data_IF_297102122641
#
_entry.id   IF_297102122641
#
_cell.length_a   1.000
_cell.length_b   1.000
_cell.length_c   1.000
_cell.angle_alpha   90.00
_cell.angle_beta   90.00
_cell.angle_gamma   90.00
#
_symmetry.space_group_name_H-M   'P 1'
#
loop_
_entity.id
_entity.type
_entity.pdbx_description
1 polymer ?
#
# COMPACT_ATOMS: atom_id res chain seq x y z
N UNK A 1 -8.32 0.26 -35.44
CA UNK A 1 -7.56 0.77 -34.01
C UNK A 1 -8.55 0.17 -33.03
N UNK A 2 -7.80 -0.48 -32.66
CA UNK A 2 -8.37 -1.36 -31.03
C UNK A 2 -9.11 -0.30 -30.15
N UNK A 3 -10.57 -0.61 -29.97
CA UNK A 3 -11.29 0.57 -29.23
C UNK A 3 -10.96 -0.33 -27.64
N UNK A 4 -10.59 0.82 -27.03
CA UNK A 4 -10.22 0.42 -25.43
C UNK A 4 -12.01 0.25 -25.15
N UNK A 5 -12.54 -0.77 -24.21
CA UNK A 5 -13.38 -1.12 -24.08
C UNK A 5 -13.77 0.08 -22.23
N UNK A 6 -15.12 0.89 -22.71
CA UNK A 6 -15.69 1.94 -21.72
C UNK A 6 -15.37 1.28 -20.85
N UNK A 7 -14.13 1.59 -19.82
CA UNK A 7 -14.65 1.46 -18.34
C UNK A 7 -15.65 1.48 -17.54
N UNK A 8 -16.72 0.59 -16.71
CA UNK A 8 -17.63 1.13 -16.23
C UNK A 8 -17.62 1.92 -14.85
N UNK A 9 -18.71 2.68 -14.37
CA UNK A 9 -18.23 3.36 -13.23
C UNK A 9 -18.55 2.43 -12.08
N UNK A 10 -18.59 1.24 -12.09
CA UNK A 10 -18.75 0.22 -10.79
C UNK A 10 -17.08 -0.19 -10.91
N UNK A 11 -16.29 -0.09 -11.48
CA UNK A 11 -14.60 -0.53 -12.14
C UNK A 11 -14.03 0.13 -11.34
N UNK A 12 -14.45 1.56 -11.12
CA UNK A 12 -13.55 2.91 -10.96
C UNK A 12 -13.31 2.82 -9.38
N UNK A 13 -14.93 2.17 -8.88
CA UNK A 13 -14.73 2.30 -7.29
C UNK A 13 -14.65 1.03 -6.68
N UNK A 14 -14.52 0.18 -7.11
CA UNK A 14 -13.56 -0.82 -6.92
C UNK A 14 -11.86 -0.88 -6.81
N UNK A 15 -11.91 -0.23 -7.90
CA UNK A 15 -10.47 0.43 -8.46
C UNK A 15 -9.71 1.42 -6.97
N UNK A 16 -10.39 1.94 -6.32
CA UNK A 16 -10.07 2.93 -4.90
C UNK A 16 -10.35 2.29 -3.93
N UNK A 17 -10.50 0.79 -3.63
CA UNK A 17 -10.69 0.17 -2.06
C UNK A 17 -9.21 -0.37 -1.72
N UNK A 18 -9.05 -0.17 -1.01
CA UNK A 18 -7.68 -0.85 -0.25
C UNK A 18 -7.49 -2.37 -0.47
N UNK A 19 -7.01 -3.02 -0.83
CA UNK A 19 -6.89 -4.56 -0.61
C UNK A 19 -5.84 -4.93 0.51
N UNK A 20 -5.76 -5.33 1.37
CA UNK A 20 -4.95 -6.27 2.37
C UNK A 20 -3.74 -6.81 1.60
N UNK A 21 -4.34 -7.27 0.62
CA UNK A 21 -2.92 -8.17 -0.46
C UNK A 21 -1.84 -7.21 -0.40
N UNK A 22 -1.79 -5.96 -0.80
CA UNK A 22 -1.09 -4.39 -1.03
C UNK A 22 -0.49 -4.05 0.17
N UNK A 23 -1.03 -4.86 1.58
CA UNK A 23 -0.59 -4.42 2.82
C UNK A 23 1.01 -5.38 2.43
N UNK A 24 1.10 -6.55 2.54
CA UNK A 24 1.73 -7.72 2.43
C UNK A 24 2.72 -7.24 0.93
N UNK A 25 2.15 -7.12 -0.43
CA UNK A 25 3.55 -6.86 -0.97
C UNK A 25 4.08 -5.57 -1.31
N UNK A 26 3.56 -4.40 -0.66
CA UNK A 26 3.68 -3.31 -0.71
C UNK A 26 4.27 -2.16 0.63
N UNK A 27 3.88 -3.14 1.50
CA UNK A 27 3.95 -2.46 2.67
C UNK A 27 3.16 -1.29 3.24
N UNK A 28 1.56 -1.12 2.06
CA UNK A 28 0.80 0.00 2.39
C UNK A 28 0.03 -0.34 3.87
N UNK A 29 -0.84 0.73 4.29
CA UNK A 29 -1.54 0.67 5.01
C UNK A 29 -2.65 1.56 5.01
N UNK A 30 -3.98 1.61 5.17
CA UNK A 30 -5.55 2.64 4.63
C UNK A 30 -5.50 2.84 6.43
N UNK A 31 -5.21 4.84 5.82
CA UNK A 31 -5.57 5.60 7.10
C UNK A 31 -7.31 5.41 7.20
N UNK A 32 -7.53 6.15 8.60
CA UNK A 32 -8.90 6.96 8.53
C UNK A 32 -10.01 7.90 7.66
N UNK A 33 -8.67 8.26 6.45
CA UNK A 33 -9.20 8.98 5.47
C UNK A 33 -9.21 8.09 4.40
N UNK A 34 -9.49 6.80 4.27
CA UNK A 34 -9.20 6.05 3.29
C UNK A 34 -8.23 6.44 2.03
N UNK A 35 -7.10 6.48 2.65
CA UNK A 35 -5.88 6.91 1.74
C UNK A 35 -4.92 5.99 1.65
N UNK A 36 -4.01 5.28 1.45
CA UNK A 36 -3.58 4.29 1.78
C UNK A 36 -1.89 5.20 1.91
N UNK A 37 -1.34 4.53 3.05
CA UNK A 37 -0.15 5.19 3.72
C UNK A 37 1.23 4.04 3.36
N UNK A 38 2.29 4.43 3.28
CA UNK A 38 3.81 3.45 3.58
C UNK A 38 3.90 3.33 4.71
N UNK A 39 4.13 2.33 5.20
CA UNK A 39 4.43 1.83 6.34
C UNK A 39 6.08 1.77 6.98
N UNK A 40 6.74 2.21 5.49
CA UNK A 40 8.35 2.06 5.29
C UNK A 40 8.71 3.99 5.81
N UNK A 41 8.40 4.56 4.65
CA UNK A 41 8.83 5.99 5.04
C UNK A 41 7.09 7.31 5.58
N UNK A 42 5.86 6.45 5.73
CA UNK A 42 5.11 7.47 6.23
C UNK A 42 4.31 8.52 5.45
N UNK A 43 4.63 7.98 3.74
CA UNK A 43 4.42 8.94 2.48
C UNK A 43 2.71 8.49 2.34
N UNK A 44 1.77 9.41 2.55
CA UNK A 44 0.29 9.07 2.04
C UNK A 44 0.22 9.36 0.54
N UNK A 45 -0.24 8.27 -0.33
CA UNK A 45 -1.03 8.63 -1.31
C UNK A 45 -2.19 8.83 -1.87
N UNK A 46 -2.65 9.50 -2.49
CA UNK A 46 -3.58 10.71 -2.94
C UNK A 46 -4.37 9.37 -3.32
N UNK A 47 -3.86 8.91 -4.43
CA UNK A 47 -5.20 7.59 -5.09
C UNK A 47 -4.73 5.89 -4.61
N UNK A 48 -6.07 5.15 -3.97
CA UNK A 48 -5.94 3.86 -3.75
C UNK A 48 -5.92 3.29 -5.30
N UNK A 49 -4.90 3.53 -6.13
CA UNK A 49 -4.58 2.38 -7.25
C UNK A 49 -3.17 1.73 -6.43
N UNK A 50 -3.16 -0.02 -6.93
CA UNK A 50 -2.18 -0.62 -6.86
C UNK A 50 -1.07 0.01 -7.69
N UNK A 51 -1.07 0.48 -9.11
CA UNK A 51 0.15 1.11 -9.68
C UNK A 51 0.95 2.39 -9.25
N UNK A 52 -0.01 3.30 -8.27
CA UNK A 52 0.72 4.13 -7.31
C UNK A 52 1.47 3.37 -6.42
N UNK A 53 1.06 2.34 -5.40
CA UNK A 53 1.46 1.69 -4.37
C UNK A 53 2.99 0.76 -5.35
N UNK A 54 3.17 0.05 -6.23
CA UNK A 54 3.73 -0.47 -6.75
C UNK A 54 4.79 -0.10 -7.66
N UNK A 55 4.73 1.38 -7.63
CA UNK A 55 5.53 2.50 -8.38
C UNK A 55 6.00 3.12 -6.93
N UNK A 56 5.59 3.36 -6.23
CA UNK A 56 6.32 3.72 -4.67
C UNK A 56 7.54 3.12 -4.57
N UNK A 57 6.76 1.98 -4.24
CA UNK A 57 7.44 1.18 -3.50
C UNK A 57 8.64 0.57 -4.37
N UNK A 58 8.12 0.71 -5.48
CA UNK A 58 9.69 -0.15 -6.57
C UNK A 58 10.49 1.21 -6.56
N UNK A 59 10.33 2.60 -6.63
CA UNK A 59 11.25 3.56 -6.88
C UNK A 59 12.12 3.66 -5.45
N UNK A 60 11.17 4.14 -4.58
CA UNK A 60 12.00 4.62 -2.65
C UNK A 60 12.44 3.15 -1.89
N UNK A 61 11.80 2.13 -2.46
CA UNK A 61 11.48 1.05 -1.41
C UNK A 61 12.01 -0.35 -2.43
N UNK A 62 13.15 -0.19 -3.42
CA UNK A 62 13.31 -1.62 -3.94
C UNK A 62 14.64 -2.01 -3.40
N UNK A 63 15.30 -2.12 -2.17
CA UNK A 63 16.10 -2.56 -1.46
C UNK A 63 15.18 -3.71 -0.27
N UNK A 64 13.86 -3.14 0.08
CA UNK A 64 13.01 -3.98 0.89
C UNK A 64 12.73 -5.40 0.65
N UNK A 65 12.99 -5.46 -0.87
CA UNK A 65 12.43 -7.03 -1.22
C UNK A 65 13.82 -7.75 -1.00
N UNK A 66 14.93 -7.33 -0.81
CA UNK A 66 15.86 -8.04 -0.67
C UNK A 66 16.08 -8.24 0.83
N UNK A 67 15.50 -7.79 1.94
CA UNK A 67 16.42 -7.84 3.39
C UNK A 67 14.78 -8.42 3.61
N UNK A 68 13.53 -8.31 3.18
CA UNK A 68 12.28 -9.17 3.59
C UNK A 68 11.91 -9.45 2.05
N UNK A 69 11.62 -10.49 1.66
CA UNK A 69 10.67 -10.89 0.62
C UNK A 69 9.43 -10.89 0.58
N UNK A 70 8.89 -10.77 -0.27
CA UNK A 70 7.09 -11.01 -0.66
C UNK A 70 7.14 -12.41 0.14
N UNK A 71 5.94 -12.39 0.74
CA UNK A 71 5.18 -13.45 1.28
C UNK A 71 6.11 -14.44 2.62
N UNK A 72 7.22 -13.77 2.89
CA UNK A 72 7.84 -14.33 3.99
C UNK A 72 7.16 -14.37 5.59
N UNK A 73 7.46 -14.39 6.65
CA UNK A 73 7.30 -14.57 7.53
C UNK A 73 7.68 -13.17 8.25
N UNK A 74 8.89 -13.05 8.05
CA UNK A 74 9.67 -11.97 7.93
C UNK A 74 8.87 -9.98 7.48
N UNK A 75 8.36 -10.76 6.58
CA UNK A 75 7.85 -9.41 6.15
C UNK A 75 7.01 -8.79 7.12
N UNK A 76 5.92 -10.36 7.17
CA UNK A 76 4.47 -10.11 7.87
C UNK A 76 4.94 -9.09 9.33
N UNK A 77 6.11 -10.04 9.53
CA UNK A 77 6.60 -9.44 11.21
C UNK A 77 7.11 -8.11 10.90
N UNK A 78 7.76 -7.67 9.88
CA UNK A 78 7.88 -6.32 10.00
C UNK A 78 6.68 -5.32 9.68
N UNK A 79 5.76 -5.87 9.00
CA UNK A 79 4.91 -4.71 8.72
C UNK A 79 3.91 -4.90 9.55
N UNK A 80 4.08 -5.60 10.70
CA UNK A 80 3.04 -5.56 11.95
C UNK A 80 4.06 -4.48 13.02
N UNK A 81 5.21 -4.72 13.07
CA UNK A 81 6.25 -3.91 13.63
C UNK A 81 5.86 -2.32 13.32
N UNK A 82 5.88 -1.80 11.95
CA UNK A 82 5.88 -0.55 11.45
C UNK A 82 4.51 0.09 11.98
N UNK A 83 2.91 -1.24 11.37
CA UNK A 83 1.95 -0.49 11.72
C UNK A 83 1.94 -0.46 13.58
N UNK A 84 2.24 -1.00 14.22
CA UNK A 84 1.93 -1.05 15.57
C UNK A 84 2.62 0.68 15.95
N UNK A 85 3.69 0.69 15.52
CA UNK A 85 4.69 1.75 15.98
C UNK A 85 3.87 3.31 14.89
N UNK A 86 3.51 3.02 13.59
CA UNK A 86 2.26 4.25 12.97
C UNK A 86 1.12 4.58 13.89
N UNK A 87 0.18 3.39 14.62
CA UNK A 87 -0.54 3.13 15.17
C UNK A 87 -0.40 4.33 16.63
N UNK A 88 0.38 3.80 17.60
CA UNK A 88 0.92 4.18 18.95
C UNK A 88 1.03 5.93 18.59
N UNK A 89 2.03 6.35 17.39
CA UNK A 89 2.67 7.60 17.06
C UNK A 89 0.99 8.48 16.87
N UNK A 90 0.15 7.68 16.57
CA UNK A 90 -1.50 8.60 16.19
C UNK A 90 -2.53 8.63 17.27
N UNK A 91 -2.28 7.61 18.62
CA UNK A 91 -2.81 7.99 19.93
C UNK A 91 -2.07 8.73 20.59
N UNK A 92 -0.75 9.47 20.45
CA UNK A 92 -0.34 10.88 21.50
C UNK A 92 -0.37 12.00 20.91
N UNK A 93 -1.11 12.25 20.18
CA UNK A 93 -1.92 13.43 19.42
C UNK A 93 -2.93 13.40 19.72
#
# INVERSE_FOLDING_TARGET
>A
MALSKPITSKLKERSRTFHEEWEMQYCFTESKALKPICLICSTTIAVAKKYNLERHFKQNHSSINKNYPEGSSLRAEFIKKKKKKYLVSRICL
#
